data_IF_112433203119
#
_entry.id   IF_112433203119
#
_cell.length_a   1.000
_cell.length_b   1.000
_cell.length_c   1.000
_cell.angle_alpha   90.00
_cell.angle_beta   90.00
_cell.angle_gamma   90.00
#
_symmetry.space_group_name_H-M   'P 1'
#
loop_
_entity.id
_entity.type
_entity.pdbx_description
1 polymer ?
#
# COMPACT_ATOMS: atom_id res chain seq x y z
N UNK A 1 -30.91 14.51 67.66
CA UNK A 1 -29.09 14.19 67.08
C UNK A 1 -29.37 13.20 66.25
N UNK A 2 -29.39 14.14 64.99
CA UNK A 2 -29.63 13.02 63.95
C UNK A 2 -28.02 13.12 63.35
N UNK A 3 -27.59 11.71 62.81
CA UNK A 3 -26.65 11.12 62.21
C UNK A 3 -26.54 11.21 60.98
N UNK A 4 -25.91 12.20 60.29
CA UNK A 4 -25.82 11.84 58.78
C UNK A 4 -25.30 10.67 58.01
N UNK A 5 -25.87 9.90 57.49
CA UNK A 5 -25.24 8.42 57.09
C UNK A 5 -24.38 9.14 55.58
N UNK A 6 -22.86 9.18 55.39
CA UNK A 6 -22.17 9.35 54.26
C UNK A 6 -21.92 8.38 53.28
N UNK A 7 -22.89 8.85 51.92
CA UNK A 7 -23.31 7.98 50.84
C UNK A 7 -21.75 7.97 49.89
N UNK A 8 -21.08 6.97 50.35
CA UNK A 8 -19.70 6.73 49.58
C UNK A 8 -19.98 6.30 47.98
N UNK A 9 -20.23 7.07 47.15
CA UNK A 9 -20.56 6.69 45.61
C UNK A 9 -19.34 6.55 44.98
N UNK A 10 -19.17 4.95 44.79
CA UNK A 10 -18.16 4.60 43.99
C UNK A 10 -18.31 4.88 42.56
N UNK A 11 -17.63 5.63 42.25
CA UNK A 11 -17.22 6.14 40.75
C UNK A 11 -16.59 5.10 40.26
N UNK A 12 -16.84 3.95 39.75
CA UNK A 12 -16.77 3.00 38.67
C UNK A 12 -15.95 3.40 37.55
N UNK A 13 -14.58 4.08 37.43
CA UNK A 13 -14.17 4.47 36.36
C UNK A 13 -13.72 3.26 35.20
N UNK A 14 -14.80 3.90 34.12
CA UNK A 14 -14.73 2.60 32.82
C UNK A 14 -13.32 3.53 32.18
N UNK A 15 -12.46 2.39 32.43
CA UNK A 15 -10.89 2.62 31.69
C UNK A 15 -11.35 1.98 30.04
N UNK A 16 -11.88 3.20 29.22
CA UNK A 16 -12.16 3.04 27.78
C UNK A 16 -10.86 1.96 27.57
N UNK A 17 -10.87 0.77 27.54
CA UNK A 17 -9.18 0.40 26.79
C UNK A 17 -9.49 0.82 25.00
N UNK A 18 -9.07 1.62 24.50
CA UNK A 18 -8.86 2.39 22.71
C UNK A 18 -8.18 0.90 22.29
N UNK A 19 -8.86 -0.01 21.57
CA UNK A 19 -7.84 -1.13 21.09
C UNK A 19 -6.92 -0.09 20.17
N UNK A 20 -5.65 -0.21 20.12
CA UNK A 20 -4.94 0.69 19.07
C UNK A 20 -4.85 0.22 17.78
N UNK A 21 -6.22 1.22 16.82
CA UNK A 21 -6.40 0.66 15.70
C UNK A 21 -5.13 0.71 15.39
N UNK A 22 -4.86 -0.95 14.38
CA UNK A 22 -3.79 -1.38 13.88
C UNK A 22 -4.10 -0.70 12.39
N UNK A 23 -2.61 0.13 11.91
CA UNK A 23 -2.80 0.34 10.55
C UNK A 23 -3.05 -0.85 9.57
N UNK A 24 -3.40 -0.55 8.59
CA UNK A 24 -4.10 -1.57 7.37
C UNK A 24 -3.25 -1.60 6.43
N UNK A 25 -2.04 -2.99 6.52
CA UNK A 25 -1.06 -3.12 5.85
C UNK A 25 -1.26 -4.18 4.51
N UNK A 26 -1.10 -3.60 3.02
CA UNK A 26 -1.78 -4.91 1.97
C UNK A 26 -0.27 -5.52 1.42
N UNK A 27 -0.16 -6.73 1.23
CA UNK A 27 0.92 -7.47 0.26
C UNK A 27 0.49 -7.52 -1.27
N UNK A 28 1.02 -6.35 -1.66
CA UNK A 28 0.95 -6.00 -3.21
C UNK A 28 1.94 -6.34 -3.86
N UNK A 29 1.75 -7.21 -5.28
CA UNK A 29 2.75 -7.34 -6.26
C UNK A 29 2.82 -6.09 -7.36
N UNK A 30 4.35 -5.60 -7.48
CA UNK A 30 4.16 -4.40 -8.45
C UNK A 30 5.50 -4.96 -9.16
N UNK A 31 4.88 -4.57 -10.70
CA UNK A 31 5.38 -5.46 -11.57
C UNK A 31 6.13 -4.54 -12.57
N UNK A 32 6.90 -4.19 -13.58
CA UNK A 32 7.47 -3.41 -14.82
C UNK A 32 6.75 -3.46 -15.72
N UNK A 33 6.12 -2.65 -16.96
CA UNK A 33 5.66 -2.83 -17.66
C UNK A 33 5.96 -3.36 -18.52
N UNK A 34 6.91 -3.17 -19.08
CA UNK A 34 8.85 -3.14 -19.88
C UNK A 34 8.88 -4.86 -20.00
N UNK A 35 9.50 -5.04 -18.85
CA UNK A 35 10.75 -6.58 -18.28
C UNK A 35 9.50 -7.57 -17.57
N UNK A 36 8.24 -6.99 -17.07
CA UNK A 36 7.20 -7.63 -16.24
C UNK A 36 8.12 -8.21 -15.35
N UNK A 37 9.33 -7.65 -14.49
CA UNK A 37 10.39 -8.30 -13.36
C UNK A 37 9.14 -7.71 -12.50
N UNK A 38 8.98 -8.26 -11.27
CA UNK A 38 7.93 -7.94 -9.65
C UNK A 38 8.55 -7.87 -8.79
N UNK A 39 8.27 -7.45 -8.07
CA UNK A 39 8.37 -7.57 -6.19
C UNK A 39 7.18 -7.25 -5.32
N UNK A 40 6.95 -7.76 -4.08
CA UNK A 40 5.66 -7.94 -3.23
C UNK A 40 6.38 -6.75 -1.99
N UNK A 41 5.63 -6.23 -1.93
CA UNK A 41 5.58 -4.52 -1.19
C UNK A 41 4.82 -4.86 -0.16
N UNK A 42 4.96 -3.76 1.02
CA UNK A 42 3.87 -3.73 1.79
C UNK A 42 3.16 -2.31 1.05
N UNK A 43 1.89 -2.14 1.10
CA UNK A 43 1.48 -1.27 0.84
C UNK A 43 0.69 -0.38 2.32
N UNK A 44 0.58 0.49 3.16
CA UNK A 44 -0.12 0.91 3.55
C UNK A 44 -1.76 1.41 3.15
N UNK A 45 -2.62 0.90 3.42
CA UNK A 45 -4.08 1.85 3.32
C UNK A 45 -4.44 2.67 4.26
N UNK A 46 -4.40 4.33 3.32
CA UNK A 46 -4.86 5.29 4.22
C UNK A 46 -5.98 5.97 3.72
N UNK A 47 -7.07 6.26 4.23
CA UNK A 47 -8.11 7.17 3.77
C UNK A 47 -7.91 8.67 4.13
N UNK A 48 -6.89 9.47 4.63
CA UNK A 48 -6.57 10.73 5.19
C UNK A 48 -5.84 11.55 4.13
N UNK A 49 -5.66 11.14 3.08
CA UNK A 49 -4.91 12.13 1.85
C UNK A 49 -4.93 11.59 0.51
N UNK A 50 -4.68 12.34 -0.86
CA UNK A 50 -5.32 12.53 -2.10
C UNK A 50 -4.17 11.56 -2.63
N UNK A 51 -4.09 10.63 -2.93
CA UNK A 51 -2.95 10.14 -3.95
C UNK A 51 -2.91 8.66 -3.84
N UNK A 52 -1.79 8.16 -4.68
CA UNK A 52 -0.93 6.92 -4.78
C UNK A 52 0.15 7.52 -4.79
N UNK A 53 1.22 6.76 -3.28
CA UNK A 53 1.94 6.89 -4.02
C UNK A 53 3.38 6.11 -3.30
N UNK A 54 5.04 6.17 -4.12
CA UNK A 54 5.60 5.00 -4.29
C UNK A 54 6.89 5.97 -3.96
N UNK A 55 7.29 5.10 -2.53
CA UNK A 55 9.01 5.75 -2.46
C UNK A 55 10.02 5.70 -3.38
N UNK A 56 11.19 6.69 -3.78
CA UNK A 56 11.73 6.85 -4.37
C UNK A 56 12.90 5.87 -3.92
N UNK A 57 13.02 5.42 -2.92
CA UNK A 57 14.37 4.31 -2.62
C UNK A 57 13.85 2.65 -3.31
N UNK A 58 12.53 2.63 -2.74
CA UNK A 58 12.08 1.30 -3.64
C UNK A 58 12.28 1.92 -5.45
N UNK A 59 11.88 2.69 -6.05
CA UNK A 59 12.07 2.95 -7.39
C UNK A 59 13.16 2.95 -7.87
N UNK A 60 14.53 3.54 -6.92
CA UNK A 60 15.63 3.10 -7.31
C UNK A 60 16.29 1.45 -6.99
N UNK A 61 16.20 1.26 -5.98
CA UNK A 61 16.20 -0.58 -6.10
C UNK A 61 15.56 -0.92 -6.67
N UNK A 62 14.71 -1.23 -6.95
CA UNK A 62 13.61 -1.72 -8.24
C UNK A 62 14.01 -1.39 -9.99
N UNK A 63 15.00 -0.37 -10.43
CA UNK A 63 14.82 0.24 -11.35
C UNK A 63 13.84 0.51 -11.82
N UNK A 64 12.57 0.94 -11.79
CA UNK A 64 11.01 1.56 -11.64
C UNK A 64 11.57 2.47 -12.86
N UNK A 65 11.03 2.42 -14.35
CA UNK A 65 10.98 3.84 -15.34
C UNK A 65 10.34 4.99 -14.58
N UNK A 66 11.19 6.34 -14.34
CA UNK A 66 10.60 7.45 -13.93
C UNK A 66 9.82 7.95 -14.82
N UNK A 67 8.67 8.86 -15.19
CA UNK A 67 8.12 9.54 -15.75
C UNK A 67 7.97 10.64 -15.25
N UNK A 68 8.89 12.28 -15.62
CA UNK A 68 8.65 13.64 -15.38
C UNK A 68 7.06 14.35 -15.49
N UNK A 69 6.48 14.66 -14.39
CA UNK A 69 5.06 15.32 -14.49
C UNK A 69 5.35 16.62 -15.39
N UNK A 70 4.30 16.80 -15.84
CA UNK A 70 3.83 17.84 -16.99
C UNK A 70 3.34 19.05 -16.07
N UNK A 71 3.58 19.00 -14.92
CA UNK A 71 3.39 20.14 -13.71
C UNK A 71 3.72 19.41 -12.26
N UNK A 72 4.19 20.09 -11.67
CA UNK A 72 4.97 19.42 -10.22
C UNK A 72 3.55 19.65 -9.26
N UNK A 73 3.17 18.88 -8.29
CA UNK A 73 2.41 18.41 -7.81
C UNK A 73 2.53 19.04 -6.75
N UNK A 74 1.94 19.49 -5.75
CA UNK A 74 2.33 20.32 -4.34
C UNK A 74 1.27 19.44 -3.60
N UNK A 75 1.77 18.78 -2.67
CA UNK A 75 1.14 18.10 -1.68
C UNK A 75 0.99 18.79 -0.37
N UNK A 76 -0.35 19.09 0.16
CA UNK A 76 -0.27 19.82 1.70
C UNK A 76 -0.99 18.85 2.29
N UNK A 77 -0.31 19.14 3.85
CA UNK A 77 -0.55 18.52 5.01
C UNK A 77 -2.36 19.11 5.23
N UNK A 78 -2.57 17.72 6.17
CA UNK A 78 -4.31 18.36 6.84
C UNK A 78 -4.17 19.25 7.59
N UNK A 79 -2.96 19.97 8.18
CA UNK A 79 -3.09 21.41 8.42
C UNK A 79 -3.32 22.96 7.23
N UNK A 80 -2.97 22.35 5.91
CA UNK A 80 -2.90 23.21 5.04
C UNK A 80 -1.57 23.37 4.74
N UNK A 81 -0.67 23.51 5.29
CA UNK A 81 1.08 23.65 4.83
C UNK A 81 1.32 22.98 3.89
N UNK A 82 2.52 23.61 3.21
CA UNK A 82 2.73 23.02 2.26
C UNK A 82 4.06 21.56 3.11
N UNK A 83 3.83 20.46 2.10
CA UNK A 83 4.86 19.37 2.64
C UNK A 83 6.08 19.62 2.00
N UNK A 84 6.89 19.75 3.90
CA UNK A 84 8.38 20.10 3.63
C UNK A 84 9.12 19.23 2.77
N UNK A 85 9.03 17.90 2.59
CA UNK A 85 9.60 17.64 1.77
C UNK A 85 9.72 17.61 0.29
N UNK A 86 8.82 18.64 -0.08
CA UNK A 86 8.87 19.17 -1.46
C UNK A 86 8.06 19.03 -2.61
N UNK A 87 7.84 19.13 -3.76
CA UNK A 87 6.70 19.17 -4.70
C UNK A 87 7.17 17.70 -5.45
N UNK A 88 6.22 17.00 -5.89
CA UNK A 88 5.92 15.72 -6.32
C UNK A 88 6.27 15.92 -8.13
N UNK A 89 7.44 15.38 -8.68
CA UNK A 89 8.26 15.92 -9.77
C UNK A 89 7.96 14.72 -11.13
N UNK A 90 7.40 13.58 -10.27
CA UNK A 90 8.05 12.00 -11.02
C UNK A 90 6.81 11.35 -11.15
N UNK A 91 6.16 9.86 -11.38
CA UNK A 91 5.65 9.34 -11.53
C UNK A 91 6.44 7.71 -11.66
N UNK A 92 5.27 6.47 -11.71
CA UNK A 92 6.17 5.50 -12.11
C UNK A 92 4.86 4.96 -12.71
N UNK A 93 4.60 4.54 -13.94
CA UNK A 93 3.39 3.75 -14.66
C UNK A 93 3.99 2.03 -14.32
N UNK A 94 3.08 1.05 -13.61
CA UNK A 94 3.49 -0.19 -13.40
C UNK A 94 2.35 -0.91 -13.32
N UNK A 95 2.60 -2.53 -13.36
CA UNK A 95 1.20 -3.30 -13.41
C UNK A 95 1.25 -3.76 -11.56
N UNK A 96 -0.29 -3.20 -10.60
CA UNK A 96 -0.36 -3.42 -9.54
C UNK A 96 -1.24 -5.18 -9.51
N UNK A 97 -0.45 -5.63 -8.73
CA UNK A 97 -1.59 -7.03 -8.36
C UNK A 97 -2.00 -6.97 -6.43
N UNK A 98 -2.84 -7.65 -6.15
CA UNK A 98 -3.54 -7.42 -5.07
C UNK A 98 -4.05 -8.77 -4.87
N UNK A 99 -4.03 -9.72 -4.70
CA UNK A 99 -4.69 -11.05 -4.33
C UNK A 99 -5.51 -11.48 -6.35
N UNK A 100 -6.68 -11.18 -6.99
CA UNK A 100 -7.43 -11.59 -7.81
C UNK A 100 -7.56 -10.43 -8.14
N UNK A 101 -7.08 -9.24 -8.35
CA UNK A 101 -7.26 -7.85 -8.90
C UNK A 101 -5.98 -7.46 -9.35
N UNK A 102 -5.73 -7.20 -10.46
CA UNK A 102 -4.17 -6.64 -11.07
C UNK A 102 -4.59 -4.89 -12.01
N UNK A 103 -4.55 -3.87 -11.88
CA UNK A 103 -4.77 -3.06 -12.86
C UNK A 103 -3.18 -2.34 -13.02
N UNK A 104 -3.46 -1.65 -14.08
CA UNK A 104 -1.62 -1.08 -14.81
C UNK A 104 -2.25 0.68 -14.16
N UNK A 105 -1.03 1.06 -13.29
CA UNK A 105 -1.96 2.41 -12.54
C UNK A 105 -0.48 3.30 -12.44
N UNK A 106 -0.63 4.43 -12.30
CA UNK A 106 0.59 5.76 -12.26
C UNK A 106 0.65 5.78 -11.20
N UNK A 107 1.63 5.71 -10.33
CA UNK A 107 1.66 6.14 -9.00
C UNK A 107 3.08 7.36 -8.82
N UNK A 108 2.64 8.36 -8.18
CA UNK A 108 3.76 8.95 -7.75
C UNK A 108 4.96 9.06 -6.88
N UNK A 109 6.10 10.02 -7.39
CA UNK A 109 7.31 9.40 -6.86
C UNK A 109 7.39 10.55 -5.47
N UNK A 110 7.42 9.48 -4.20
CA UNK A 110 8.05 10.70 -3.15
C UNK A 110 8.57 10.34 -2.26
N UNK A 111 9.33 10.83 -0.77
CA UNK A 111 9.69 10.50 0.09
C UNK A 111 8.66 10.03 1.07
N UNK A 112 8.39 8.94 1.11
CA UNK A 112 7.51 8.19 2.33
C UNK A 112 8.04 8.08 3.58
N UNK A 113 9.56 7.82 3.63
CA UNK A 113 10.13 7.54 4.81
C UNK A 113 10.36 6.02 5.12
N UNK A 114 9.96 5.31 5.88
CA UNK A 114 9.96 3.72 6.15
C UNK A 114 8.81 2.83 5.01
N UNK A 115 8.06 3.48 4.55
CA UNK A 115 7.11 3.12 3.79
C UNK A 115 7.25 2.88 2.25
N UNK A 116 6.96 1.57 1.28
CA UNK A 116 7.52 1.34 0.32
C UNK A 116 5.96 2.18 -0.35
N UNK A 117 4.38 1.90 -0.61
CA UNK A 117 3.40 2.53 -0.98
C UNK A 117 2.36 2.69 -0.06
N UNK A 118 1.91 3.84 -0.63
CA UNK A 118 0.59 4.28 0.30
C UNK A 118 -0.78 4.33 -1.14
N UNK A 119 -1.52 3.78 -0.42
CA UNK A 119 -2.85 3.46 -1.32
C UNK A 119 -3.62 4.17 -0.55
N UNK A 120 -4.64 5.80 -1.45
CA UNK A 120 -5.36 5.98 -0.51
C UNK A 120 -6.66 6.78 -1.56
N UNK A 121 -7.40 7.58 -0.56
CA UNK A 121 -8.69 7.68 -0.77
C UNK A 121 -9.32 7.35 -2.69
N UNK A 122 -8.14 8.49 -3.56
CA UNK A 122 -8.63 8.17 -4.91
C UNK A 122 -8.52 6.43 -5.27
N UNK A 123 -7.70 5.57 -5.02
CA UNK A 123 -7.27 4.49 -4.81
C UNK A 123 -8.95 3.54 -4.56
N UNK A 124 -9.25 3.76 -3.04
CA UNK A 124 -10.48 3.15 -2.07
C UNK A 124 -11.80 3.72 -3.24
N UNK A 125 -11.73 4.87 -3.06
CA UNK A 125 -12.90 5.08 -4.17
C UNK A 125 -13.29 4.50 -5.69
N UNK A 126 -12.35 4.14 -6.37
CA UNK A 126 -12.20 4.03 -8.00
C UNK A 126 -12.24 2.20 -7.86
N UNK A 127 -11.93 1.63 -6.72
CA UNK A 127 -12.36 0.00 -6.49
C UNK A 127 -13.34 -0.16 -5.53
N UNK A 128 -13.55 0.77 -4.50
CA UNK A 128 -14.35 0.54 -3.85
C UNK A 128 -14.52 -0.72 -2.94
N UNK A 129 -13.42 -0.88 -2.17
CA UNK A 129 -13.16 -2.24 -1.79
C UNK A 129 -13.90 -2.80 -0.58
N UNK A 130 -14.98 -4.13 -0.25
CA UNK A 130 -15.35 -4.46 1.01
C UNK A 130 -13.59 -4.55 2.24
N UNK A 131 -14.08 -3.84 3.12
CA UNK A 131 -12.86 -3.84 3.99
C UNK A 131 -13.83 -4.16 5.40
N UNK A 132 -13.04 -5.06 5.72
CA UNK A 132 -13.34 -5.63 7.33
C UNK A 132 -12.36 -4.76 8.20
N UNK A 133 -12.15 -3.57 8.97
CA UNK A 133 -11.44 -2.95 9.22
C UNK A 133 -11.38 -3.95 11.10
N UNK A 134 -12.03 -4.95 11.60
CA UNK A 134 -11.25 -5.83 12.69
C UNK A 134 -10.22 -6.49 12.72
N UNK A 135 -10.06 -7.36 11.76
CA UNK A 135 -9.61 -8.95 11.14
C UNK A 135 -8.47 -8.03 9.83
N UNK A 136 -8.50 -6.73 9.66
CA UNK A 136 -7.62 -6.18 8.68
C UNK A 136 -8.01 -6.78 6.87
N UNK A 137 -9.14 -6.99 6.81
CA UNK A 137 -9.17 -7.90 5.12
C UNK A 137 -9.76 -7.40 4.81
N UNK A 138 -9.44 -6.84 3.40
CA UNK A 138 -9.68 -6.78 2.07
C UNK A 138 -10.38 -7.45 0.77
N UNK A 139 -11.57 -7.37 0.57
CA UNK A 139 -12.06 -7.83 -0.78
C UNK A 139 -12.23 -6.63 -2.09
N UNK A 140 -11.73 -7.25 -2.83
CA UNK A 140 -11.65 -6.64 -4.56
C UNK A 140 -13.35 -7.02 -5.16
N UNK A 141 -14.28 -6.96 -4.56
CA UNK A 141 -15.60 -7.45 -5.17
C UNK A 141 -16.27 -6.53 -6.17
N UNK A 142 -15.57 -4.98 -6.24
CA UNK A 142 -16.52 -3.98 -7.20
C UNK A 142 -15.48 -3.31 -7.94
N UNK A 143 -14.18 -3.60 -8.49
CA UNK A 143 -13.44 -3.08 -9.15
C UNK A 143 -13.89 -2.57 -10.12
N UNK A 144 -14.09 -1.18 -10.97
CA UNK A 144 -14.14 -1.20 -12.03
C UNK A 144 -13.53 -2.39 -13.48
N UNK A 145 -14.57 -2.50 -14.39
CA UNK A 145 -14.43 -3.32 -15.22
C UNK A 145 -12.77 -3.46 -15.96
N UNK A 146 -12.27 -2.24 -16.40
CA UNK A 146 -10.87 -1.86 -16.71
C UNK A 146 -9.70 -3.29 -15.88
N UNK A 147 -10.29 -3.48 -14.43
CA UNK A 147 -9.24 -3.77 -13.59
C UNK A 147 -9.40 -5.42 -13.83
N UNK A 148 -8.36 -5.90 -14.45
CA UNK A 148 -8.23 -7.47 -14.50
C UNK A 148 -7.93 -8.41 -14.10
N UNK A 149 -8.53 -9.89 -13.98
CA UNK A 149 -8.60 -10.84 -12.55
C UNK A 149 -6.93 -11.38 -12.91
N UNK A 150 -6.22 -10.85 -11.61
CA UNK A 150 -4.89 -11.26 -11.61
C UNK A 150 -5.29 -13.07 -11.00
N UNK A 151 -4.19 -13.96 -11.90
CA UNK A 151 -3.88 -15.39 -11.52
C UNK A 151 -2.75 -15.03 -11.01
N UNK A 152 -2.55 -14.64 -9.50
CA UNK A 152 -1.20 -14.76 -8.61
C UNK A 152 -0.53 -15.97 -8.75
N UNK A 153 -2.10 -17.23 -9.00
CA UNK A 153 -0.97 -18.97 -8.72
C UNK A 153 -0.12 -19.31 -9.77
N UNK A 154 -0.46 -18.88 -11.01
CA UNK A 154 0.53 -18.80 -12.22
C UNK A 154 1.71 -18.04 -12.53
N UNK A 155 1.86 -16.87 -11.90
CA UNK A 155 2.47 -15.96 -11.59
C UNK A 155 3.78 -16.69 -10.64
N UNK A 156 3.71 -17.19 -9.23
CA UNK A 156 4.17 -17.62 -8.11
C UNK A 156 4.63 -19.32 -9.12
N UNK A 157 4.04 -20.27 -9.79
CA UNK A 157 4.45 -21.18 -10.72
C UNK A 157 5.77 -20.74 -11.69
N UNK A 158 5.60 -19.30 -11.97
CA UNK A 158 6.64 -19.26 -13.25
C UNK A 158 7.76 -18.74 -12.53
N UNK A 159 7.89 -17.46 -11.60
CA UNK A 159 8.74 -17.36 -11.04
C UNK A 159 9.62 -18.50 -10.19
N UNK A 160 9.33 -19.47 -9.56
CA UNK A 160 9.94 -20.78 -9.16
C UNK A 160 10.66 -21.18 -9.81
N UNK A 161 10.17 -21.53 -11.21
CA UNK A 161 10.66 -22.33 -12.45
C UNK A 161 11.46 -21.62 -12.84
N UNK A 162 11.89 -19.79 -13.11
CA UNK A 162 12.67 -19.69 -13.60
C UNK A 162 14.15 -19.54 -12.38
N UNK A 163 13.51 -19.14 -11.17
CA UNK A 163 15.12 -19.23 -9.91
C UNK A 163 15.32 -20.56 -9.83
N UNK A 164 14.82 -22.05 -10.53
CA UNK A 164 14.97 -23.32 -10.14
C UNK A 164 15.74 -23.72 -11.61
N UNK A 165 15.71 -22.84 -12.72
CA UNK A 165 16.73 -23.10 -14.33
C UNK A 165 17.79 -22.09 -13.64
N UNK A 166 17.80 -21.01 -13.18
CA UNK A 166 18.68 -20.01 -13.21
C UNK A 166 20.01 -21.19 -11.66
N UNK A 167 19.11 -21.22 -11.24
CA UNK A 167 20.49 -22.23 -9.86
C UNK A 167 21.13 -23.49 -10.80
N UNK A 168 20.35 -24.17 -11.45
CA UNK A 168 20.61 -25.21 -12.40
C UNK A 168 21.82 -25.00 -13.15
N UNK A 169 21.94 -23.94 -14.00
CA UNK A 169 22.18 -23.17 -14.47
C UNK A 169 24.31 -22.68 -13.83
N UNK A 170 23.91 -22.18 -12.97
CA UNK A 170 24.76 -21.97 -11.96
C UNK A 170 25.76 -23.20 -11.61
N UNK A 171 25.23 -24.38 -11.03
CA UNK A 171 25.81 -25.66 -10.99
C UNK A 171 26.45 -26.70 -11.69
N UNK A 172 25.73 -26.36 -12.84
CA UNK A 172 26.41 -26.55 -14.40
C UNK A 172 27.71 -25.78 -14.78
N UNK A 173 27.96 -24.82 -14.33
CA UNK A 173 29.08 -23.64 -14.20
C UNK A 173 30.62 -24.45 -13.95
N UNK A 174 30.05 -24.53 -12.51
CA UNK A 174 31.13 -24.86 -11.73
C UNK A 174 31.51 -26.44 -11.83
N UNK A 175 31.30 -27.60 -12.48
CA UNK A 175 31.71 -28.62 -12.90
C UNK A 175 32.66 -28.04 -14.28
#
# INVERSE_FOLDING_TARGET
MESAAKEEGSQRKVRRTFKILREMWLNIGVEKIDTHEGVIVKALLNSGITGVFMDKRLVAKQGFKLKKLKRLLVVKNIDGMYNSRGAITHQVEVNMYYRNHMEKIRIDVCDLGKTDIILEMPWLQAHNPEINWEIGKVKMMRCPPICGRGDQRKKKKKVKKRKRIATLEEEKIIR
#
